data_IF_737647381791
#
_entry.id   IF_737647381791
#
_cell.length_a   1.000
_cell.length_b   1.000
_cell.length_c   1.000
_cell.angle_alpha   90.00
_cell.angle_beta   90.00
_cell.angle_gamma   90.00
#
_symmetry.space_group_name_H-M   'P 1'
#
loop_
_entity.id
_entity.type
_entity.pdbx_description
1 polymer ?
#
# COMPACT_ATOMS: atom_id res chain seq x y z
N UNK A 1 -10.48 -43.18 -10.97
CA UNK A 1 -8.91 -43.45 -10.52
C UNK A 1 -8.29 -41.84 -10.48
N UNK A 2 -8.54 -40.49 -9.95
CA UNK A 2 -7.39 -40.14 -9.85
C UNK A 2 -7.08 -39.29 -8.37
N UNK A 3 -5.89 -39.71 -7.70
CA UNK A 3 -5.00 -39.97 -7.18
C UNK A 3 -5.02 -37.94 -6.64
N UNK A 4 -5.94 -36.96 -6.31
CA UNK A 4 -5.30 -35.81 -5.86
C UNK A 4 -4.37 -35.96 -4.83
N UNK A 5 -2.94 -35.72 -5.21
CA UNK A 5 -1.63 -35.29 -4.19
C UNK A 5 -2.04 -34.31 -3.09
N UNK A 6 -2.76 -34.81 -2.17
CA UNK A 6 -3.12 -33.51 -1.08
C UNK A 6 -1.72 -33.10 -1.10
N UNK A 7 -1.48 -31.87 -1.40
CA UNK A 7 -0.25 -30.62 -1.19
C UNK A 7 0.24 -30.65 0.27
N UNK A 8 1.33 -31.11 0.49
CA UNK A 8 1.93 -31.19 1.75
C UNK A 8 1.88 -30.03 2.57
N UNK A 9 1.46 -28.92 1.98
CA UNK A 9 1.18 -27.65 2.69
C UNK A 9 0.34 -27.60 3.16
N UNK A 10 -0.93 -28.27 3.02
CA UNK A 10 -2.40 -28.42 3.60
C UNK A 10 -2.12 -29.35 5.39
N UNK A 11 -1.14 -30.11 5.35
CA UNK A 11 -0.95 -31.14 6.72
C UNK A 11 -0.26 -30.26 8.00
N UNK A 12 0.40 -29.05 7.48
CA UNK A 12 1.40 -28.38 8.85
C UNK A 12 0.24 -27.98 9.56
N UNK A 13 0.27 -28.47 10.57
CA UNK A 13 0.36 -28.08 12.30
C UNK A 13 0.64 -26.70 12.87
N UNK A 14 -0.12 -26.11 13.24
CA UNK A 14 0.62 -24.73 13.99
C UNK A 14 1.76 -25.01 14.76
N UNK A 15 1.69 -26.19 15.45
CA UNK A 15 3.20 -26.48 16.38
C UNK A 15 4.15 -26.89 15.21
N UNK A 16 3.78 -27.81 14.17
CA UNK A 16 4.89 -28.44 12.92
C UNK A 16 5.40 -26.73 12.63
N UNK A 17 4.68 -25.74 12.52
CA UNK A 17 5.19 -24.24 11.53
C UNK A 17 5.92 -23.49 12.82
N UNK A 18 5.21 -23.60 14.02
CA UNK A 18 6.37 -22.86 14.70
C UNK A 18 7.72 -23.57 15.11
N UNK A 19 8.00 -25.32 14.82
CA UNK A 19 9.07 -26.06 15.08
C UNK A 19 9.97 -26.12 14.29
N UNK A 20 9.34 -25.40 12.56
CA UNK A 20 10.29 -25.24 11.42
C UNK A 20 10.32 -23.65 11.22
N UNK A 21 9.65 -22.76 11.76
CA UNK A 21 10.38 -21.39 12.10
C UNK A 21 11.40 -20.90 12.82
N UNK A 22 11.00 -21.93 14.27
CA UNK A 22 12.41 -21.80 14.79
C UNK A 22 13.56 -22.42 14.68
N UNK A 23 13.30 -23.86 14.07
CA UNK A 23 14.67 -24.24 13.24
C UNK A 23 15.16 -23.25 12.44
N UNK A 24 14.17 -22.52 11.45
CA UNK A 24 14.94 -21.71 10.53
C UNK A 24 15.34 -20.30 11.26
N UNK A 25 14.67 -19.74 12.23
CA UNK A 25 15.91 -18.77 13.11
C UNK A 25 17.19 -19.09 13.96
N UNK A 26 17.04 -20.27 13.83
CA UNK A 26 18.10 -20.96 14.80
C UNK A 26 19.23 -20.91 13.85
N UNK A 27 19.26 -21.75 12.61
CA UNK A 27 19.75 -22.09 11.66
C UNK A 27 20.49 -20.51 10.83
N UNK A 28 19.73 -19.74 10.45
CA UNK A 28 20.13 -18.53 10.04
C UNK A 28 20.68 -17.91 10.79
N UNK A 29 20.52 -17.82 12.79
CA UNK A 29 21.22 -16.93 13.49
C UNK A 29 23.07 -18.21 13.86
N UNK A 30 23.25 -19.14 13.36
CA UNK A 30 23.81 -20.50 13.36
C UNK A 30 24.95 -20.04 11.87
N UNK A 31 24.16 -19.86 10.85
CA UNK A 31 25.22 -19.16 10.08
C UNK A 31 25.57 -17.51 10.25
N UNK A 32 25.25 -16.45 10.75
CA UNK A 32 25.41 -15.26 11.03
C UNK A 32 26.76 -15.45 12.03
N UNK A 33 26.84 -16.00 12.99
CA UNK A 33 27.68 -16.59 13.60
C UNK A 33 28.93 -17.50 13.06
N UNK A 34 28.59 -18.59 12.33
CA UNK A 34 29.70 -18.98 11.97
C UNK A 34 30.29 -18.09 10.40
N UNK A 35 29.85 -17.46 9.73
CA UNK A 35 30.31 -16.30 9.03
C UNK A 35 31.04 -15.06 9.89
N UNK A 36 30.80 -14.56 11.00
CA UNK A 36 31.10 -13.82 12.22
C UNK A 36 33.01 -14.06 12.55
N UNK A 37 32.89 -15.55 12.97
CA UNK A 37 33.54 -16.33 13.72
C UNK A 37 34.70 -17.26 12.68
N UNK A 38 34.06 -17.41 11.33
CA UNK A 38 35.24 -17.79 10.74
C UNK A 38 34.91 -18.96 10.24
N UNK A 39 34.18 -19.60 10.79
CA UNK A 39 33.67 -21.09 10.85
C UNK A 39 33.70 -21.77 9.20
N UNK A 40 34.34 -22.82 9.06
CA UNK A 40 34.17 -23.39 8.02
C UNK A 40 34.76 -22.93 6.76
N UNK A 41 34.88 -21.50 7.06
CA UNK A 41 35.55 -20.65 5.70
C UNK A 41 34.50 -19.88 5.55
N UNK A 42 33.42 -19.96 5.69
CA UNK A 42 31.99 -19.46 5.44
C UNK A 42 32.40 -18.11 4.94
N UNK A 43 33.11 -17.25 5.58
CA UNK A 43 33.75 -15.76 5.25
C UNK A 43 34.08 -16.38 3.71
N UNK A 44 34.66 -16.68 2.84
CA UNK A 44 35.09 -16.67 1.89
C UNK A 44 34.28 -16.79 0.98
N UNK A 45 32.75 -17.07 1.56
CA UNK A 45 31.35 -16.81 0.08
C UNK A 45 31.31 -15.25 -0.49
N UNK A 46 31.16 -15.58 -1.79
CA UNK A 46 31.01 -14.32 -2.71
C UNK A 46 30.16 -13.42 -1.80
N UNK A 47 30.33 -11.89 -2.20
CA UNK A 47 29.15 -11.47 -2.03
C UNK A 47 27.98 -11.28 -2.87
N UNK A 48 26.65 -10.88 -2.51
CA UNK A 48 25.66 -10.97 -2.93
C UNK A 48 25.48 -10.18 -4.10
N UNK A 49 24.94 -9.76 -5.08
CA UNK A 49 24.15 -8.74 -6.43
C UNK A 49 25.82 -8.41 -6.73
N UNK A 50 26.67 -9.37 -7.53
CA UNK A 50 27.60 -8.57 -8.24
C UNK A 50 29.09 -8.40 -7.13
N UNK A 51 28.62 -8.46 -6.01
CA UNK A 51 30.19 -7.78 -5.02
C UNK A 51 29.57 -6.66 -4.26
N UNK A 52 28.37 -5.79 -4.75
CA UNK A 52 27.76 -4.86 -4.26
C UNK A 52 27.45 -5.04 -3.04
N UNK A 53 26.90 -6.00 -2.42
CA UNK A 53 26.22 -6.43 -1.38
C UNK A 53 26.74 -7.56 -0.22
N UNK A 54 27.35 -7.50 0.80
CA UNK A 54 27.78 -8.43 1.76
C UNK A 54 26.53 -9.38 2.20
N UNK A 55 26.93 -10.75 1.81
CA UNK A 55 25.92 -12.22 2.36
C UNK A 55 25.46 -12.08 3.34
N UNK A 56 25.71 -10.93 4.19
CA UNK A 56 25.17 -10.68 5.86
C UNK A 56 23.63 -9.96 6.26
N UNK A 57 23.44 -9.10 4.55
CA UNK A 57 22.30 -8.04 4.67
C UNK A 57 20.99 -9.15 3.91
N UNK A 58 21.09 -9.83 3.12
CA UNK A 58 20.09 -11.11 2.67
C UNK A 58 19.88 -11.98 4.18
N UNK A 59 20.46 -12.23 5.10
CA UNK A 59 20.09 -12.93 6.41
C UNK A 59 19.77 -12.02 7.30
N UNK A 60 20.12 -10.92 7.43
CA UNK A 60 19.42 -9.81 7.67
C UNK A 60 17.93 -9.67 7.51
N UNK A 61 17.78 -9.79 6.48
CA UNK A 61 16.38 -9.43 5.28
C UNK A 61 15.68 -10.85 5.83
N UNK A 62 16.39 -11.63 5.74
CA UNK A 62 15.54 -13.32 6.09
C UNK A 62 15.29 -13.65 7.59
N UNK A 63 16.00 -12.99 8.74
CA UNK A 63 15.94 -12.96 10.23
C UNK A 63 14.50 -12.27 10.49
N UNK A 64 14.58 -10.98 9.72
CA UNK A 64 13.24 -9.88 9.97
C UNK A 64 12.21 -10.94 9.38
N UNK A 65 11.87 -11.46 8.20
CA UNK A 65 10.99 -12.28 7.94
C UNK A 65 10.49 -13.38 8.70
N UNK A 66 11.26 -13.93 9.68
CA UNK A 66 11.09 -15.12 10.27
C UNK A 66 10.43 -14.53 11.61
N UNK A 67 11.52 -13.30 12.15
CA UNK A 67 10.67 -12.70 13.58
C UNK A 67 8.87 -12.59 13.34
N UNK A 68 8.54 -11.93 11.87
CA UNK A 68 6.97 -11.64 11.50
C UNK A 68 6.58 -13.21 11.26
N UNK A 69 7.10 -13.81 11.06
CA UNK A 69 6.41 -14.92 10.93
C UNK A 69 6.04 -16.03 12.12
N UNK A 70 6.97 -15.76 13.44
CA UNK A 70 6.91 -15.70 15.14
C UNK A 70 5.90 -15.39 15.45
N UNK A 71 5.44 -14.14 15.24
CA UNK A 71 4.27 -13.14 15.48
C UNK A 71 3.13 -13.42 14.85
N UNK A 72 3.00 -14.27 13.59
CA UNK A 72 2.16 -14.33 13.16
C UNK A 72 1.46 -15.81 13.76
N UNK A 73 1.96 -16.69 13.48
CA UNK A 73 1.99 -17.79 14.14
C UNK A 73 1.34 -17.93 15.80
N UNK A 74 1.91 -17.02 16.77
CA UNK A 74 1.42 -16.84 17.78
C UNK A 74 0.39 -16.13 17.81
N UNK A 75 0.03 -15.12 17.33
CA UNK A 75 -1.44 -14.76 17.28
C UNK A 75 -2.37 -14.80 16.93
N UNK A 76 -2.37 -15.68 15.67
CA UNK A 76 -3.07 -16.19 15.17
C UNK A 76 -3.55 -17.99 15.75
N UNK A 77 -3.16 -18.31 16.49
CA UNK A 77 -3.05 -20.30 17.30
C UNK A 77 -4.52 -20.11 17.60
N UNK A 78 -5.11 -19.77 18.42
CA UNK A 78 -6.89 -19.95 18.85
C UNK A 78 -7.44 -20.00 17.66
N UNK A 79 -7.15 -19.30 16.33
CA UNK A 79 -8.28 -19.07 15.01
C UNK A 79 -7.59 -20.83 14.24
N UNK A 80 -6.56 -21.11 14.32
CA UNK A 80 -6.47 -22.13 13.50
C UNK A 80 -7.12 -23.82 14.27
N UNK A 81 -6.62 -24.02 15.51
CA UNK A 81 -7.50 -25.10 16.68
C UNK A 81 -8.45 -24.78 16.76
N UNK A 82 -9.42 -23.60 16.24
CA UNK A 82 -10.98 -23.71 15.92
C UNK A 82 -11.38 -24.41 14.70
N UNK A 83 -10.75 -24.45 13.74
CA UNK A 83 -11.11 -25.09 12.80
C UNK A 83 -10.51 -26.54 12.16
N UNK A 84 -10.33 -27.06 13.50
CA UNK A 84 -9.31 -29.15 13.52
C UNK A 84 -10.82 -29.92 13.34
N UNK A 85 -11.48 -29.52 13.52
CA UNK A 85 -13.31 -30.44 13.16
C UNK A 85 -13.95 -31.27 11.71
N UNK A 86 -12.15 -30.98 11.05
CA UNK A 86 -12.32 -32.06 9.69
C UNK A 86 -12.33 -31.78 8.40
N UNK A 87 -12.35 -30.36 7.80
CA UNK A 87 -11.52 -30.14 6.88
C UNK A 87 -10.75 -28.75 7.08
N UNK A 88 -9.71 -29.33 5.69
CA UNK A 88 -8.91 -27.98 5.90
C UNK A 88 -9.47 -26.70 5.18
N UNK A 89 -9.78 -25.34 5.94
CA UNK A 89 -10.23 -24.32 5.68
C UNK A 89 -9.30 -23.93 4.33
N UNK A 90 -10.27 -23.14 3.43
CA UNK A 90 -8.95 -22.63 2.01
C UNK A 90 -8.55 -21.78 2.85
N UNK A 91 -8.54 -20.99 4.26
CA UNK A 91 -7.95 -19.91 4.71
C UNK A 91 -6.59 -20.79 5.92
N UNK A 92 -6.32 -21.92 5.84
CA UNK A 92 -5.07 -22.48 7.09
C UNK A 92 -4.55 -22.65 5.56
N UNK A 93 -4.77 -23.00 4.07
CA UNK A 93 -3.88 -23.43 3.19
C UNK A 93 -3.38 -21.85 2.80
N UNK A 94 -3.87 -20.97 2.68
CA UNK A 94 -3.29 -19.81 2.62
C UNK A 94 -2.51 -18.91 3.49
N UNK A 95 -2.63 -19.38 4.79
CA UNK A 95 -1.93 -18.90 6.26
C UNK A 95 -0.24 -19.80 6.09
N UNK A 96 -0.88 -21.49 5.82
CA UNK A 96 0.53 -22.05 5.92
C UNK A 96 1.21 -21.55 4.49
N UNK A 97 0.96 -20.93 3.29
CA UNK A 97 2.03 -20.66 1.79
C UNK A 97 2.53 -19.37 2.52
N UNK A 98 1.55 -18.61 3.28
CA UNK A 98 2.08 -17.47 4.04
C UNK A 98 3.58 -17.68 4.77
N UNK A 99 3.29 -18.46 5.30
CA UNK A 99 4.68 -18.70 6.69
C UNK A 99 5.87 -19.18 5.66
N UNK A 100 5.68 -19.80 4.76
CA UNK A 100 6.74 -20.87 4.01
C UNK A 100 7.45 -19.21 3.08
N UNK A 101 6.81 -18.79 2.94
CA UNK A 101 7.46 -17.63 1.55
C UNK A 101 7.94 -16.42 2.50
N UNK A 102 7.69 -16.18 4.14
CA UNK A 102 8.50 -15.32 4.57
C UNK A 102 9.69 -14.71 4.73
N UNK A 103 10.61 -16.57 4.94
CA UNK A 103 12.06 -16.36 5.06
C UNK A 103 12.36 -15.69 3.42
N UNK A 104 12.37 -16.44 1.99
CA UNK A 104 13.07 -15.79 0.93
C UNK A 104 12.51 -14.52 0.41
N UNK A 105 11.71 -14.47 1.17
CA UNK A 105 11.07 -12.86 0.51
C UNK A 105 11.37 -11.98 1.85
N UNK A 106 11.78 -12.16 2.89
CA UNK A 106 12.26 -11.32 3.31
C UNK A 106 13.89 -11.14 3.08
N UNK A 107 14.48 -11.76 2.79
CA UNK A 107 15.80 -11.99 2.10
C UNK A 107 15.70 -10.85 1.10
N UNK A 108 14.82 -11.26 -0.26
CA UNK A 108 14.55 -10.25 -0.88
C UNK A 108 14.43 -9.10 -0.96
N UNK A 109 13.64 -8.43 -0.23
CA UNK A 109 13.07 -7.01 0.05
C UNK A 109 14.37 -6.79 0.88
N UNK A 110 14.63 -7.24 1.81
CA UNK A 110 15.84 -6.69 2.57
C UNK A 110 17.18 -6.35 2.02
N UNK A 111 17.71 -7.37 0.61
CA UNK A 111 18.81 -6.57 0.02
C UNK A 111 17.84 -5.78 -0.96
N UNK A 112 17.02 -5.88 -1.45
CA UNK A 112 16.46 -4.70 -1.68
C UNK A 112 16.80 -3.08 -1.62
N UNK A 113 16.18 -2.97 0.15
CA UNK A 113 16.67 -2.25 1.23
C UNK A 113 17.78 -1.65 0.67
N UNK A 114 18.77 -2.06 1.01
CA UNK A 114 19.69 -2.21 0.96
C UNK A 114 20.85 -1.55 -0.25
N UNK A 115 20.42 -2.30 -1.10
CA UNK A 115 20.81 -1.82 -2.19
C UNK A 115 20.28 -0.30 -2.32
N UNK A 116 19.24 0.17 -1.99
CA UNK A 116 18.36 1.76 -2.07
C UNK A 116 19.02 2.01 -1.16
N UNK A 117 19.68 2.06 -0.22
CA UNK A 117 20.43 2.67 1.28
C UNK A 117 21.82 3.08 0.46
N UNK A 118 22.32 1.83 -0.23
CA UNK A 118 23.90 1.89 -1.01
C UNK A 118 23.68 3.07 -2.41
N UNK A 119 22.73 2.97 -3.06
CA UNK A 119 22.19 3.61 -4.15
C UNK A 119 21.80 5.20 -4.16
N UNK A 120 20.94 5.02 -3.16
CA UNK A 120 20.36 6.79 -3.01
C UNK A 120 20.30 7.33 -1.59
N UNK A 121 20.50 6.56 -1.08
CA UNK A 121 20.91 7.20 0.39
C UNK A 121 22.53 7.65 0.60
N UNK A 122 23.75 7.30 -0.26
CA UNK A 122 24.82 7.37 -0.04
C UNK A 122 25.17 7.50 1.59
N UNK A 123 24.68 6.71 2.86
CA UNK A 123 24.91 7.13 3.87
C UNK A 123 25.96 6.39 4.38
N UNK A 124 26.16 4.80 3.54
CA UNK A 124 27.36 3.97 3.45
C UNK A 124 28.37 4.71 2.08
N UNK A 125 28.72 5.52 2.53
CA UNK A 125 29.76 6.78 1.35
C UNK A 125 30.48 5.34 0.97
N UNK A 126 30.30 6.01 -0.74
CA UNK A 126 31.67 5.07 -1.14
C UNK A 126 32.38 5.20 -0.99
N UNK A 127 33.95 4.12 -0.61
CA UNK A 127 35.56 4.48 -0.74
C UNK A 127 35.27 5.33 -1.54
N UNK A 128 37.28 6.28 -2.01
CA UNK A 128 37.28 7.40 -3.03
C UNK A 128 37.17 6.35 -4.59
N UNK A 129 37.27 5.11 -4.54
CA UNK A 129 36.92 4.36 -5.35
C UNK A 129 35.32 4.00 -6.27
N UNK A 130 34.53 4.40 -5.33
CA UNK A 130 33.02 4.00 -5.58
C UNK A 130 32.64 2.75 -4.94
N UNK A 131 33.20 2.12 -4.42
CA UNK A 131 33.36 1.20 -3.40
C UNK A 131 31.74 0.98 -2.30
N UNK A 132 31.28 0.10 -2.39
CA UNK A 132 30.11 0.32 -1.27
C UNK A 132 31.16 -0.02 0.28
N UNK A 133 30.68 0.84 1.68
CA UNK A 133 31.80 0.22 2.45
C UNK A 133 31.31 -0.71 3.29
N UNK A 134 31.82 -1.64 3.37
CA UNK A 134 31.57 -2.71 3.63
C UNK A 134 32.39 -3.26 4.96
N UNK A 135 33.07 -1.95 5.51
CA UNK A 135 33.65 -2.14 6.82
C UNK A 135 32.59 -2.68 7.86
N UNK A 136 33.15 -3.21 9.19
CA UNK A 136 32.26 -3.97 10.04
C UNK A 136 30.65 -3.18 10.45
N UNK A 137 31.39 -1.85 10.54
CA UNK A 137 30.41 -0.85 10.73
C UNK A 137 29.01 -0.43 9.62
N UNK A 138 30.03 -0.50 8.36
CA UNK A 138 28.41 -0.61 7.13
C UNK A 138 27.90 -1.25 7.20
N UNK A 139 28.21 -2.91 7.24
CA UNK A 139 27.47 -4.21 6.81
C UNK A 139 27.04 -4.32 7.79
N UNK A 140 26.97 -3.98 9.49
CA UNK A 140 26.33 -3.47 10.37
C UNK A 140 24.84 -3.04 10.35
N UNK A 141 25.36 -1.28 10.15
CA UNK A 141 24.76 -0.44 9.52
C UNK A 141 22.76 -1.46 8.19
N UNK A 142 23.61 -1.84 6.92
CA UNK A 142 23.31 -2.53 5.90
C UNK A 142 22.04 -3.61 6.93
N UNK A 143 22.67 -4.51 7.34
CA UNK A 143 22.34 -5.72 8.17
C UNK A 143 20.91 -5.20 9.34
N UNK A 144 20.76 -3.97 9.58
CA UNK A 144 19.90 -3.27 10.67
C UNK A 144 18.92 -2.98 9.90
N UNK A 145 18.80 -2.30 8.56
CA UNK A 145 18.24 -1.70 7.66
C UNK A 145 17.22 -2.82 6.88
N UNK A 146 18.30 -3.99 6.62
CA UNK A 146 17.62 -5.31 6.22
C UNK A 146 16.68 -6.42 6.61
N UNK A 147 16.78 -5.95 7.98
CA UNK A 147 16.35 -6.69 9.12
C UNK A 147 15.19 -6.17 9.31
N UNK A 148 15.25 -4.18 9.40
CA UNK A 148 13.82 -3.68 9.97
C UNK A 148 12.94 -3.68 8.91
N UNK A 149 13.16 -3.66 7.04
CA UNK A 149 12.65 -3.87 6.50
C UNK A 149 12.05 -5.57 6.32
N UNK A 150 13.00 -6.56 6.59
CA UNK A 150 12.47 -7.66 6.80
C UNK A 150 11.59 -7.97 7.48
N UNK A 151 11.76 -7.25 8.62
CA UNK A 151 10.03 -7.23 9.68
C UNK A 151 8.83 -6.63 9.24
N UNK A 152 8.89 -5.50 8.18
CA UNK A 152 8.24 -5.04 7.84
C UNK A 152 7.38 -5.14 6.25
N UNK A 153 7.93 -6.08 6.24
CA UNK A 153 7.45 -6.41 4.57
C UNK A 153 6.48 -6.62 3.88
N UNK A 154 5.31 -6.43 4.43
CA UNK A 154 4.05 -5.55 4.18
C UNK A 154 3.49 -4.37 4.07
N UNK A 155 4.42 -3.79 5.27
CA UNK A 155 4.70 -2.05 4.97
C UNK A 155 5.33 -1.60 3.90
N UNK A 156 6.44 -2.40 3.34
CA UNK A 156 7.20 -1.65 2.36
C UNK A 156 6.38 -2.44 1.08
N UNK A 157 6.40 -3.85 0.82
CA UNK A 157 5.42 -4.21 0.02
C UNK A 157 4.33 -3.21 -0.67
N UNK A 158 3.29 -2.79 0.04
CA UNK A 158 2.84 -1.76 0.22
C UNK A 158 2.82 -0.34 -0.36
N UNK A 159 4.41 0.14 -0.20
CA UNK A 159 5.03 1.40 -0.62
C UNK A 159 5.35 0.89 -1.80
N UNK A 160 5.74 -0.11 -2.37
CA UNK A 160 6.45 -0.53 -3.25
C UNK A 160 5.17 -0.49 -4.83
N UNK A 161 4.12 -1.17 -3.92
CA UNK A 161 2.60 -1.55 -4.58
C UNK A 161 2.45 0.33 -5.63
N UNK A 162 2.16 0.97 -4.24
CA UNK A 162 1.71 2.62 -4.58
C UNK A 162 3.55 3.26 -5.47
N UNK A 163 4.19 3.04 -4.83
CA UNK A 163 5.35 3.58 -6.41
C UNK A 163 5.22 3.12 -7.17
N UNK A 164 5.18 2.26 -7.68
CA UNK A 164 4.85 1.36 -8.83
C UNK A 164 3.33 1.80 -9.89
N UNK A 165 2.37 1.23 -8.87
CA UNK A 165 1.08 2.20 -9.25
C UNK A 165 1.52 3.62 -9.76
N UNK A 166 1.84 4.76 -9.20
CA UNK A 166 2.29 6.23 -9.19
C UNK A 166 3.52 6.26 -10.97
N UNK A 167 4.36 5.54 -10.80
CA UNK A 167 5.53 5.24 -11.92
C UNK A 167 5.16 4.81 -13.21
N UNK A 168 4.31 3.54 -12.95
CA UNK A 168 4.34 2.41 -13.79
C UNK A 168 2.72 2.05 -14.15
N UNK A 169 2.46 2.19 -13.33
CA UNK A 169 0.64 1.86 -13.57
C UNK A 169 0.07 3.02 -14.59
N UNK A 170 -1.37 2.43 -14.98
CA UNK A 170 -2.24 2.64 -16.38
C UNK A 170 -2.90 3.75 -15.03
N UNK A 171 -2.55 4.96 -15.16
CA UNK A 171 -3.08 6.10 -13.55
C UNK A 171 -4.31 4.99 -13.01
N UNK A 172 -4.15 4.10 -13.05
CA UNK A 172 -5.67 3.70 -12.24
C UNK A 172 -5.99 4.24 -10.90
N UNK A 173 -7.11 4.51 -10.56
CA UNK A 173 -7.21 4.70 -8.89
C UNK A 173 -7.17 3.85 -8.09
N UNK A 174 -6.45 4.29 -7.06
CA UNK A 174 -5.59 3.67 -5.84
C UNK A 174 -6.68 3.04 -5.25
N UNK A 175 -6.73 1.74 -5.17
CA UNK A 175 -7.21 1.22 -4.26
C UNK A 175 -7.38 1.16 -2.76
N UNK A 176 -7.57 1.70 -1.89
CA UNK A 176 -7.62 2.10 -0.23
C UNK A 176 -7.10 3.73 -0.06
N UNK A 177 -8.40 4.53 0.37
CA UNK A 177 -8.01 5.50 1.19
C UNK A 177 -9.71 5.88 1.10
N UNK A 178 -10.19 5.80 2.16
CA UNK A 178 -11.84 7.00 2.35
C UNK A 178 -12.25 7.23 0.96
N UNK A 179 -13.52 6.85 1.28
CA UNK A 179 -14.50 8.06 0.14
C UNK A 179 -14.50 9.39 0.37
N UNK A 180 -15.12 10.02 -0.80
CA UNK A 180 -15.30 11.39 -0.20
C UNK A 180 -17.01 11.78 -0.26
N UNK A 181 -17.22 12.54 0.90
CA UNK A 181 -18.96 12.88 0.10
C UNK A 181 -19.52 14.13 -0.09
N UNK A 182 -20.28 14.39 -0.59
CA UNK A 182 -21.10 15.66 -1.23
C UNK A 182 -21.98 15.99 -0.20
N UNK A 183 -22.35 17.12 0.30
CA UNK A 183 -23.15 17.46 1.01
C UNK A 183 -23.51 19.15 0.26
N UNK A 184 -24.94 19.53 0.04
CA UNK A 184 -26.27 18.67 -0.49
C UNK A 184 -26.22 17.90 -1.25
N UNK A 185 -27.03 16.45 -0.84
CA UNK A 185 -27.21 15.51 -2.25
C UNK A 185 -28.13 16.51 -3.32
N UNK A 186 -28.95 17.54 -3.02
CA UNK A 186 -29.73 18.07 -3.82
C UNK A 186 -29.41 19.33 -3.76
N UNK A 187 -29.22 20.19 -4.75
CA UNK A 187 -29.05 21.80 -5.27
C UNK A 187 -30.23 21.95 -5.73
N UNK A 188 -31.10 23.20 -5.12
CA UNK A 188 -32.01 23.69 -5.52
C UNK A 188 -31.94 25.38 -6.07
N UNK A 189 -32.61 25.53 -7.07
CA UNK A 189 -32.32 27.01 -7.70
C UNK A 189 -33.29 27.33 -7.81
N UNK A 190 -33.79 29.00 -7.40
CA UNK A 190 -35.05 29.55 -7.83
C UNK A 190 -34.83 30.92 -8.50
N UNK A 191 -35.01 31.67 -9.58
CA UNK A 191 -33.88 32.91 -10.02
C UNK A 191 -35.31 32.90 -10.94
N UNK A 192 -34.96 34.74 -11.30
CA UNK A 192 -35.65 35.05 -12.02
C UNK A 192 -34.75 34.77 -13.96
N UNK A 193 -35.52 35.22 -14.54
CA UNK A 193 -35.09 35.17 -15.92
C UNK A 193 -33.68 36.46 -16.17
N UNK A 194 -32.56 35.82 -16.37
CA UNK A 194 -31.24 36.53 -16.96
C UNK A 194 -30.59 36.87 -15.61
N UNK A 195 -31.32 36.56 -13.98
CA UNK A 195 -30.54 36.65 -12.97
C UNK A 195 -29.97 35.38 -12.56
N UNK A 196 -27.95 35.87 -12.26
CA UNK A 196 -27.62 35.00 -11.27
C UNK A 196 -27.95 34.43 -10.17
N UNK A 197 -27.80 32.92 -9.81
CA UNK A 197 -28.14 32.36 -8.41
C UNK A 197 -26.86 31.42 -8.56
N UNK A 198 -26.11 31.74 -7.11
CA UNK A 198 -24.88 31.28 -6.69
C UNK A 198 -25.36 29.70 -5.17
N UNK A 199 -24.47 28.71 -5.69
CA UNK A 199 -25.06 27.75 -4.37
C UNK A 199 -23.50 26.50 -4.43
N UNK A 200 -23.19 26.52 -3.28
CA UNK A 200 -22.29 25.69 -2.54
C UNK A 200 -22.39 24.14 -2.20
N UNK A 201 -21.51 23.19 -3.06
CA UNK A 201 -21.06 22.22 -2.40
C UNK A 201 -20.42 21.69 -1.33
N UNK A 202 -20.07 21.05 -0.40
CA UNK A 202 -19.65 20.70 0.57
C UNK A 202 -18.77 19.42 -0.03
N UNK A 203 -17.56 19.35 -0.42
CA UNK A 203 -17.04 18.33 -0.50
C UNK A 203 -15.28 17.81 0.36
N UNK A 204 -16.34 16.58 1.66
CA UNK A 204 -15.58 16.26 2.45
C UNK A 204 -14.61 15.14 2.09
N UNK A 205 -12.86 15.61 2.64
CA UNK A 205 -12.08 14.26 2.23
C UNK A 205 -12.08 13.31 3.35
N UNK A 206 -12.91 12.53 3.38
CA UNK A 206 -12.88 11.10 4.26
C UNK A 206 -11.87 10.19 4.55
N UNK A 207 -10.84 10.36 3.66
CA UNK A 207 -9.48 9.35 3.69
C UNK A 207 -8.32 10.21 3.97
N UNK A 208 -7.23 9.99 4.02
CA UNK A 208 -6.14 10.32 5.08
C UNK A 208 -5.29 10.73 3.76
N UNK A 209 -5.45 10.58 2.69
CA UNK A 209 -4.41 11.10 1.43
C UNK A 209 -5.29 12.40 0.84
N UNK A 210 -4.40 13.36 0.56
CA UNK A 210 -5.13 14.64 -0.05
C UNK A 210 -5.10 14.42 -1.67
N UNK A 211 -6.36 15.19 -2.01
CA UNK A 211 -6.96 14.33 -3.59
C UNK A 211 -7.27 16.02 -4.43
N UNK A 212 -7.25 16.22 -5.54
CA UNK A 212 -7.67 17.69 -6.15
C UNK A 212 -9.03 17.67 -6.79
N UNK A 213 -9.52 18.69 -6.85
CA UNK A 213 -11.04 18.46 -7.20
C UNK A 213 -10.72 19.46 -8.68
N UNK A 214 -10.61 19.09 -9.74
CA UNK A 214 -10.35 20.10 -10.61
C UNK A 214 -11.84 20.30 -11.72
N UNK A 215 -11.49 20.93 -12.65
CA UNK A 215 -12.49 21.25 -14.26
C UNK A 215 -12.44 19.57 -15.00
N UNK A 216 -11.73 18.93 -14.98
CA UNK A 216 -11.59 17.80 -15.88
C UNK A 216 -12.79 16.27 -14.95
N UNK A 217 -12.71 16.80 -13.09
CA UNK A 217 -13.58 15.68 -12.78
C UNK A 217 -14.53 16.00 -12.42
N UNK A 218 -15.20 17.57 -12.64
CA UNK A 218 -16.31 17.61 -12.55
C UNK A 218 -16.94 17.74 -14.07
N UNK A 219 -18.38 16.75 -14.18
CA UNK A 219 -19.16 16.77 -15.48
C UNK A 219 -20.77 17.28 -15.46
N UNK A 220 -21.53 17.66 -16.30
CA UNK A 220 -22.96 17.33 -16.23
C UNK A 220 -23.39 18.39 -15.50
N UNK A 221 -22.96 20.05 -15.32
CA UNK A 221 -24.13 20.43 -14.31
C UNK A 221 -25.66 20.81 -15.21
N UNK A 222 -25.55 20.74 -16.74
CA UNK A 222 -26.57 20.23 -17.33
C UNK A 222 -27.15 22.11 -17.80
N UNK A 223 -28.46 22.03 -18.90
CA UNK A 223 -27.97 23.41 -19.02
C UNK A 223 -28.53 24.58 -17.88
N UNK A 224 -28.66 25.40 -18.36
CA UNK A 224 -28.84 27.07 -17.47
C UNK A 224 -27.84 26.88 -16.17
N UNK A 225 -26.93 25.98 -15.92
CA UNK A 225 -25.92 25.20 -14.81
C UNK A 225 -24.55 25.54 -15.28
N UNK A 226 -23.46 26.34 -14.22
CA UNK A 226 -22.27 26.35 -14.14
C UNK A 226 -21.04 26.38 -13.63
N UNK A 227 -20.39 25.41 -13.41
CA UNK A 227 -19.34 25.76 -11.93
C UNK A 227 -18.44 26.96 -12.25
N UNK A 228 -18.59 27.86 -10.83
CA UNK A 228 -17.36 28.66 -10.92
C UNK A 228 -16.37 28.57 -10.01
N UNK A 229 -16.47 27.82 -9.00
CA UNK A 229 -15.19 27.60 -8.09
C UNK A 229 -15.21 26.25 -7.69
N UNK A 230 -14.40 25.75 -8.05
CA UNK A 230 -13.67 24.91 -7.54
C UNK A 230 -12.55 24.37 -6.53
N UNK A 231 -12.32 23.68 -4.87
CA UNK A 231 -11.82 23.61 -3.91
C UNK A 231 -10.22 23.40 -4.36
N UNK A 232 -9.58 23.07 -5.41
CA UNK A 232 -8.14 22.62 -6.02
C UNK A 232 -7.82 21.17 -4.94
N UNK A 233 -6.79 21.81 -3.96
CA UNK A 233 -6.07 20.66 -3.35
C UNK A 233 -6.92 20.41 -1.94
N UNK A 234 -7.76 19.19 -1.32
CA UNK A 234 -8.13 19.08 -0.16
C UNK A 234 -6.94 17.63 0.10
N UNK A 235 -6.75 17.92 1.92
CA UNK A 235 -5.97 17.08 2.46
C UNK A 235 -7.14 15.98 3.00
N UNK A 236 -6.23 15.18 3.29
CA UNK A 236 -7.30 14.06 4.15
C UNK A 236 -7.55 14.70 5.49
N UNK A 237 -9.31 14.53 5.77
CA UNK A 237 -9.65 15.15 7.50
C UNK A 237 -10.62 16.17 7.18
N UNK A 238 -10.23 17.12 5.47
CA UNK A 238 -10.30 18.12 5.36
C UNK A 238 -12.01 18.68 4.73
N UNK A 239 -12.63 19.60 4.75
CA UNK A 239 -13.45 20.05 3.33
C UNK A 239 -13.28 21.08 2.37
N UNK A 240 -13.10 21.02 1.50
CA UNK A 240 -13.75 22.32 0.21
C UNK A 240 -15.05 22.18 -0.30
N UNK A 241 -15.25 23.55 -1.34
CA UNK A 241 -16.49 23.98 -1.37
C UNK A 241 -16.31 23.87 -2.87
N UNK A 242 -17.32 23.33 -3.73
CA UNK A 242 -17.23 23.80 -5.35
C UNK A 242 -18.59 24.23 -5.20
N UNK A 243 -18.93 25.86 -6.08
CA UNK A 243 -19.35 26.57 -6.11
C UNK A 243 -20.18 26.40 -7.65
N UNK A 244 -21.83 26.75 -7.68
CA UNK A 244 -22.46 26.14 -8.47
C UNK A 244 -23.27 27.52 -9.08
N UNK A 245 -22.83 27.98 -10.03
CA UNK A 245 -24.37 29.43 -10.51
C UNK A 245 -25.35 28.56 -11.35
N UNK A 246 -26.78 28.97 -11.30
CA UNK A 246 -27.89 29.10 -12.15
C UNK A 246 -28.12 30.14 -12.23
N UNK A 247 -28.46 30.07 -14.12
CA UNK A 247 -28.45 31.66 -14.71
C UNK A 247 -29.57 30.76 -15.76
N UNK A 248 -30.94 31.25 -15.79
CA UNK A 248 -31.79 30.80 -16.56
C UNK A 248 -31.97 31.89 -17.94
N UNK A 249 -32.47 31.34 -18.62
CA UNK A 249 -32.50 32.43 -20.00
C UNK A 249 -34.31 32.03 -20.28
N UNK A 250 -35.13 31.14 -20.03
CA UNK A 250 -36.25 31.22 -20.58
C UNK A 250 -36.77 30.84 -18.81
N UNK A 251 -38.37 31.29 -18.47
CA UNK A 251 -39.33 31.06 -17.69
C UNK A 251 -39.36 29.10 -17.78
N UNK A 252 -39.40 28.45 -16.50
CA UNK A 252 -39.97 27.16 -16.73
C UNK A 252 -38.87 26.11 -15.66
N UNK A 253 -38.66 25.21 -15.73
CA UNK A 253 -38.17 24.08 -14.83
C UNK A 253 -36.87 23.45 -15.17
N UNK A 254 -35.61 23.46 -14.91
CA UNK A 254 -34.31 23.00 -15.29
C UNK A 254 -33.80 22.08 -14.05
N UNK A 255 -33.00 21.25 -14.85
CA UNK A 255 -32.93 19.43 -14.42
C UNK A 255 -31.24 19.47 -15.03
N UNK A 256 -30.99 19.65 -13.89
CA UNK A 256 -29.06 18.72 -14.07
C UNK A 256 -28.23 17.68 -12.94
N UNK A 257 -27.27 17.74 -13.12
CA UNK A 257 -26.52 16.46 -12.43
C UNK A 257 -25.28 16.73 -12.59
N UNK A 258 -24.78 17.31 -11.16
CA UNK A 258 -22.83 17.35 -11.26
C UNK A 258 -22.41 16.10 -10.97
N UNK A 259 -21.86 15.97 -11.89
CA UNK A 259 -20.88 14.19 -11.14
C UNK A 259 -19.20 14.66 -10.69
N UNK A 260 -19.24 14.19 -9.78
CA UNK A 260 -17.70 14.71 -9.33
C UNK A 260 -17.10 12.74 -9.16
N UNK A 261 -15.72 12.81 -10.10
CA UNK A 261 -15.08 11.67 -10.04
C UNK A 261 -13.59 12.14 -9.48
N UNK A 262 -13.37 11.50 -8.54
CA UNK A 262 -11.82 11.43 -7.75
C UNK A 262 -11.36 10.21 -7.17
N UNK A 263 -10.42 10.09 -7.56
CA UNK A 263 -9.32 8.61 -6.37
C UNK A 263 -9.88 7.80 -7.02
N UNK A 264 -10.95 7.56 -8.08
CA UNK A 264 -11.73 6.45 -8.68
C UNK A 264 -12.91 6.22 -7.90
N UNK A 265 -13.48 6.92 -6.88
CA UNK A 265 -14.99 6.95 -6.33
C UNK A 265 -15.84 8.49 -7.27
N UNK A 266 -16.76 7.85 -7.86
CA UNK A 266 -17.92 8.93 -8.45
C UNK A 266 -19.26 9.18 -7.66
N UNK A 267 -19.30 10.40 -7.66
CA UNK A 267 -20.27 10.73 -6.51
C UNK A 267 -21.41 11.50 -7.51
N UNK A 268 -22.50 11.47 -7.05
CA UNK A 268 -23.33 12.66 -8.22
C UNK A 268 -24.20 13.34 -7.21
N UNK A 269 -24.49 14.25 -7.77
CA UNK A 269 -25.77 15.90 -7.08
C UNK A 269 -27.02 15.74 -8.10
N UNK A 270 -27.78 16.02 -7.60
CA UNK A 270 -29.04 16.39 -8.69
C UNK A 270 -28.76 17.85 -8.49
N UNK A 271 -29.34 18.60 -9.90
CA UNK A 271 -29.21 19.93 -9.83
C UNK A 271 -30.48 20.42 -9.83
N UNK A 272 -31.21 21.23 -9.21
CA UNK A 272 -32.98 21.53 -9.94
C UNK A 272 -33.01 23.29 -9.73
N UNK A 273 -33.66 23.63 -11.07
CA UNK A 273 -34.09 24.90 -10.94
C UNK A 273 -35.09 25.35 -11.59
N UNK A 274 -35.97 26.50 -10.87
CA UNK A 274 -37.25 27.23 -11.76
C UNK A 274 -36.66 28.33 -12.19
N UNK A 275 -37.35 29.01 -12.85
CA UNK A 275 -37.17 30.22 -13.17
C UNK A 275 -38.51 30.66 -13.63
N UNK A 276 -38.84 31.96 -12.97
CA UNK A 276 -39.93 32.84 -12.79
C UNK A 276 -39.93 33.92 -13.66
N UNK A 277 -40.77 34.14 -14.53
CA UNK A 277 -41.08 35.25 -15.34
C UNK A 277 -41.23 36.35 -15.13
#
# INVERSE_FOLDING_TARGET
MASHERSWVVRLSPSALLVITFLEFAFLVALLLGYEFHWWGLHRLPPVAGGVVPLVVPWGGALGGVCIAFVGVTAHWGRWTSAERGTPSRQAVRWNGWYLVRVPLGAALGTVAALMVVLFLGTVAPNDDGAVDITPVGAATLMVVAFVVGYKQETFRKLLERTVEVIVGPGTPVPGGDGFTLEPATLEFDAASGVEQRRTVAVTNEGRLPFVVDAGKVQGPGDGFAVTQLPGKILGGDAGTIEVSFRPSQPGRYRGSLTVTVAGSTRTIALAGTCAG
#
